data_IF_689456710779
#
_entry.id   IF_689456710779
#
_cell.length_a   1.000
_cell.length_b   1.000
_cell.length_c   1.000
_cell.angle_alpha   90.00
_cell.angle_beta   90.00
_cell.angle_gamma   90.00
#
_symmetry.space_group_name_H-M   'P 1'
#
loop_
_entity.id
_entity.type
_entity.pdbx_description
1 polymer ?
#
# COMPACT_ATOMS: atom_id res chain seq x y z
N UNK A 1 -45.91 -35.70 -48.74
CA UNK A 1 -43.78 -35.52 -49.69
C UNK A 1 -43.53 -35.04 -48.04
N UNK A 2 -42.68 -35.34 -47.88
CA UNK A 2 -41.37 -35.08 -46.83
C UNK A 2 -40.22 -34.67 -47.70
N UNK A 3 -40.16 -33.16 -47.11
CA UNK A 3 -38.81 -32.64 -47.13
C UNK A 3 -37.88 -32.07 -46.55
N UNK A 4 -36.42 -33.12 -46.52
CA UNK A 4 -35.66 -33.64 -45.69
C UNK A 4 -34.55 -32.40 -44.62
N UNK A 5 -34.66 -32.87 -43.85
CA UNK A 5 -33.69 -31.51 -43.08
C UNK A 5 -32.39 -31.21 -43.46
N UNK A 6 -31.97 -30.12 -43.65
CA UNK A 6 -30.56 -29.79 -43.56
C UNK A 6 -29.74 -28.99 -42.72
N UNK A 7 -29.24 -29.86 -41.83
CA UNK A 7 -28.56 -29.80 -40.53
C UNK A 7 -26.98 -29.16 -41.21
N UNK A 8 -26.80 -27.95 -40.66
CA UNK A 8 -25.41 -27.97 -40.69
C UNK A 8 -24.72 -28.14 -39.53
N UNK A 9 -24.01 -29.31 -39.97
CA UNK A 9 -22.67 -29.73 -39.24
C UNK A 9 -22.13 -29.29 -38.93
N UNK A 10 -21.76 -28.07 -38.00
CA UNK A 10 -20.51 -27.34 -37.68
C UNK A 10 -19.46 -28.09 -37.15
N UNK A 11 -18.16 -28.58 -37.55
CA UNK A 11 -17.04 -29.43 -36.84
C UNK A 11 -17.02 -28.37 -35.94
N UNK A 12 -16.58 -29.37 -34.75
CA UNK A 12 -15.90 -28.35 -33.47
C UNK A 12 -14.37 -28.23 -34.33
N UNK A 13 -13.53 -26.90 -34.18
CA UNK A 13 -12.08 -26.69 -34.24
C UNK A 13 -11.34 -27.31 -33.44
N UNK A 14 -10.37 -27.84 -32.99
CA UNK A 14 -9.39 -28.71 -32.06
C UNK A 14 -8.61 -27.91 -31.84
N UNK A 15 -8.16 -27.48 -30.42
CA UNK A 15 -7.19 -27.19 -30.12
C UNK A 15 -5.88 -27.59 -30.38
N UNK A 16 -5.38 -27.08 -31.47
CA UNK A 16 -3.86 -27.38 -31.21
C UNK A 16 -3.10 -27.00 -29.96
N UNK A 17 -2.63 -28.69 -29.43
CA UNK A 17 -2.08 -28.42 -28.11
C UNK A 17 -0.65 -28.81 -29.13
N UNK A 18 0.30 -27.81 -28.29
CA UNK A 18 1.63 -28.10 -29.06
C UNK A 18 2.22 -28.34 -27.57
N UNK A 19 2.96 -29.57 -27.47
CA UNK A 19 4.04 -30.34 -26.26
C UNK A 19 5.46 -30.12 -26.61
N UNK A 20 5.66 -29.24 -25.97
CA UNK A 20 7.47 -29.96 -24.49
C UNK A 20 8.55 -29.79 -26.17
N UNK A 21 9.69 -28.56 -25.69
CA UNK A 21 11.07 -28.79 -25.51
C UNK A 21 11.43 -28.87 -24.32
N UNK A 22 11.92 -29.54 -24.26
CA UNK A 22 12.96 -30.25 -23.04
C UNK A 22 14.46 -29.50 -22.77
N UNK A 23 14.97 -29.49 -22.13
CA UNK A 23 16.75 -29.48 -21.59
C UNK A 23 17.50 -28.63 -22.60
N UNK A 24 17.59 -26.84 -21.31
CA UNK A 24 19.06 -26.91 -21.10
C UNK A 24 19.68 -26.39 -19.71
N UNK A 25 19.85 -27.48 -19.15
CA UNK A 25 20.35 -27.49 -17.68
C UNK A 25 22.00 -26.60 -18.20
N UNK A 26 21.90 -25.29 -18.18
CA UNK A 26 23.07 -24.47 -17.59
C UNK A 26 23.65 -24.53 -16.40
N UNK A 27 24.57 -25.87 -15.84
CA UNK A 27 25.62 -25.16 -14.80
C UNK A 27 26.69 -24.17 -14.80
N UNK A 28 26.76 -23.10 -14.01
CA UNK A 28 27.57 -22.55 -13.70
C UNK A 28 27.74 -22.48 -11.92
N UNK A 29 28.91 -23.82 -12.27
CA UNK A 29 30.47 -23.90 -11.24
C UNK A 29 30.86 -22.42 -11.01
N UNK A 30 30.48 -21.79 -9.99
CA UNK A 30 31.41 -20.73 -9.47
C UNK A 30 31.95 -20.68 -8.29
N UNK A 31 33.43 -21.30 -7.64
CA UNK A 31 33.59 -21.69 -6.96
C UNK A 31 33.83 -20.46 -5.65
N UNK A 32 33.90 -21.12 -4.24
CA UNK A 32 33.88 -20.88 -3.02
C UNK A 32 35.63 -20.68 -3.20
N UNK A 33 36.01 -19.26 -2.93
CA UNK A 33 37.64 -18.82 -2.78
C UNK A 33 36.83 -18.36 -1.13
N UNK A 34 37.85 -19.24 -0.43
CA UNK A 34 38.65 -18.97 1.14
C UNK A 34 39.81 -18.11 1.12
N UNK A 35 39.53 -17.14 1.87
CA UNK A 35 40.33 -15.89 2.26
C UNK A 35 40.22 -16.05 3.69
N UNK A 36 41.35 -16.36 4.10
CA UNK A 36 41.82 -16.61 5.40
C UNK A 36 42.91 -14.90 5.27
N UNK A 37 42.19 -14.36 6.28
CA UNK A 37 43.09 -13.46 6.68
C UNK A 37 42.77 -12.65 8.41
N UNK A 38 43.34 -13.34 9.85
CA UNK A 38 43.54 -12.14 10.31
C UNK A 38 45.17 -11.98 10.58
N UNK A 39 45.47 -11.31 11.90
CA UNK A 39 45.16 -10.65 12.72
C UNK A 39 45.64 -9.35 13.00
N UNK A 40 44.95 -8.36 13.81
CA UNK A 40 45.73 -7.55 15.03
C UNK A 40 45.82 -5.95 14.62
N UNK A 41 45.59 -5.45 16.07
CA UNK A 41 46.38 -4.29 16.59
C UNK A 41 44.96 -3.22 16.66
N UNK A 42 45.19 -2.92 17.84
CA UNK A 42 45.22 -2.04 19.11
C UNK A 42 44.83 -0.19 18.65
N UNK A 43 43.47 0.55 18.86
CA UNK A 43 43.17 1.69 18.78
C UNK A 43 42.31 1.98 19.95
N UNK A 44 42.63 2.43 21.29
CA UNK A 44 41.95 3.33 21.94
C UNK A 44 40.52 3.75 22.23
N UNK A 45 39.36 3.25 23.34
CA UNK A 45 38.47 4.20 23.25
C UNK A 45 38.93 4.55 24.91
N UNK A 46 38.54 5.92 24.39
CA UNK A 46 38.68 7.59 25.58
C UNK A 46 37.12 7.60 26.07
N UNK A 47 36.38 8.23 26.72
CA UNK A 47 35.07 8.20 27.00
C UNK A 47 34.32 9.58 27.23
N UNK A 48 33.54 10.18 27.19
CA UNK A 48 32.71 11.30 27.64
C UNK A 48 31.37 11.11 28.04
N UNK A 49 30.61 10.86 29.11
CA UNK A 49 29.89 11.68 29.43
C UNK A 49 28.03 11.85 28.51
N UNK A 50 27.11 11.95 29.62
CA UNK A 50 26.87 11.93 31.06
C UNK A 50 25.88 11.58 31.56
N UNK A 51 24.79 11.12 32.57
CA UNK A 51 24.17 10.22 32.46
C UNK A 51 23.75 10.85 34.32
N UNK A 52 23.04 11.97 34.63
CA UNK A 52 22.64 12.73 35.75
C UNK A 52 21.21 13.33 35.30
N UNK A 53 20.34 12.54 36.22
CA UNK A 53 18.89 13.28 36.45
C UNK A 53 19.11 12.29 37.33
N UNK A 54 19.15 13.00 38.96
CA UNK A 54 19.08 12.85 40.10
C UNK A 54 17.30 13.48 40.12
N UNK A 55 16.58 12.55 41.14
CA UNK A 55 15.17 12.98 41.34
C UNK A 55 15.59 14.20 42.50
N UNK A 56 14.16 15.06 42.71
CA UNK A 56 14.58 16.27 43.23
C UNK A 56 13.04 16.56 44.28
N UNK A 57 12.75 15.89 45.09
CA UNK A 57 11.02 16.36 45.74
C UNK A 57 11.41 17.36 46.70
N UNK A 58 10.58 18.57 47.21
CA UNK A 58 10.38 19.11 48.60
C UNK A 58 10.26 20.77 48.38
N UNK A 59 9.19 21.26 49.03
CA UNK A 59 9.07 22.83 49.52
C UNK A 59 8.86 24.13 48.57
N UNK A 60 7.11 23.92 48.86
CA UNK A 60 6.54 25.19 49.26
C UNK A 60 7.30 26.76 49.31
N UNK A 61 7.15 27.83 48.79
CA UNK A 61 6.41 28.83 49.64
C UNK A 61 5.10 29.57 49.00
N UNK A 62 4.36 30.13 49.75
CA UNK A 62 3.01 31.26 49.60
C UNK A 62 3.78 32.24 49.43
N UNK A 63 3.18 33.20 48.04
CA UNK A 63 2.66 34.22 48.45
C UNK A 63 1.61 34.69 47.58
N UNK A 64 0.10 35.20 48.06
CA UNK A 64 -0.83 36.18 47.73
C UNK A 64 -0.09 37.55 48.38
N UNK A 65 -0.97 38.51 47.77
CA UNK A 65 -1.92 38.62 46.65
C UNK A 65 -2.25 40.39 46.35
N UNK A 66 -2.63 40.47 45.58
CA UNK A 66 -3.72 41.88 44.98
C UNK A 66 -4.62 41.92 43.84
N UNK A 67 -5.89 41.62 44.60
CA UNK A 67 -7.00 42.22 43.33
C UNK A 67 -7.27 43.49 43.35
N UNK A 68 -6.90 43.78 42.04
CA UNK A 68 -8.43 45.00 41.81
C UNK A 68 -8.64 45.21 40.42
N UNK A 69 -10.13 45.36 40.81
CA UNK A 69 -11.75 45.68 39.98
C UNK A 69 -11.19 46.85 39.41
N UNK A 70 -11.38 47.14 38.25
CA UNK A 70 -12.82 47.90 37.69
C UNK A 70 -12.99 47.70 36.10
N UNK A 71 -14.49 47.49 35.91
CA UNK A 71 -15.00 48.12 34.64
C UNK A 71 -14.27 47.46 33.21
N UNK A 72 -15.16 46.84 32.45
CA UNK A 72 -15.19 46.88 30.81
C UNK A 72 -14.91 48.05 29.90
N UNK A 73 -14.41 47.99 29.16
CA UNK A 73 -14.67 49.08 27.57
C UNK A 73 -14.73 48.20 26.62
N UNK A 74 -15.81 47.48 26.02
CA UNK A 74 -15.91 47.06 24.25
C UNK A 74 -15.53 48.56 23.68
N UNK A 75 -14.95 47.84 22.41
CA UNK A 75 -15.31 48.02 20.75
C UNK A 75 -15.68 47.20 20.43
N UNK A 76 -17.02 47.87 20.00
CA UNK A 76 -18.01 47.27 18.92
C UNK A 76 -17.37 47.14 17.35
N UNK A 77 -16.64 45.94 17.14
CA UNK A 77 -16.72 46.10 15.39
C UNK A 77 -17.35 44.41 15.16
N UNK A 78 -18.48 44.15 15.15
CA UNK A 78 -19.16 43.65 14.61
C UNK A 78 -17.91 42.78 13.22
N UNK A 79 -17.55 41.51 13.32
CA UNK A 79 -17.08 41.21 12.04
C UNK A 79 -18.21 41.23 10.78
N UNK A 80 -18.56 41.70 10.08
CA UNK A 80 -19.38 41.26 8.73
C UNK A 80 -19.50 40.17 8.51
N UNK A 81 -20.86 38.97 8.28
CA UNK A 81 -20.88 38.11 8.06
C UNK A 81 -19.86 37.85 6.38
N UNK A 82 -18.19 38.07 6.30
CA UNK A 82 -17.85 38.14 4.96
C UNK A 82 -18.30 36.47 4.59
N UNK A 83 -19.37 37.10 3.22
CA UNK A 83 -19.67 35.79 1.94
C UNK A 83 -18.53 34.62 1.92
N UNK A 84 -17.37 34.15 2.63
CA UNK A 84 -16.11 33.16 1.86
C UNK A 84 -16.17 32.20 2.70
N UNK A 85 -18.12 31.59 2.82
CA UNK A 85 -18.18 30.55 2.94
C UNK A 85 -18.45 30.10 1.77
N UNK A 86 -17.48 28.76 1.38
CA UNK A 86 -17.91 28.05 0.03
C UNK A 86 -17.10 28.75 -1.12
N UNK A 87 -15.67 29.06 -1.10
CA UNK A 87 -15.04 28.43 -2.20
C UNK A 87 -13.59 27.54 -1.49
N UNK A 88 -14.32 26.12 -0.69
CA UNK A 88 -12.84 25.94 -0.76
C UNK A 88 -12.58 25.01 -2.27
N UNK A 89 -11.83 25.20 -2.56
CA UNK A 89 -10.92 24.87 -3.22
C UNK A 89 -11.13 22.98 -3.78
N UNK A 90 -12.21 23.12 -4.63
CA UNK A 90 -12.35 21.74 -4.79
C UNK A 90 -11.20 20.88 -5.40
N UNK A 91 -10.47 20.45 -4.37
CA UNK A 91 -9.11 19.86 -4.70
C UNK A 91 -9.46 18.71 -5.58
N UNK A 92 -8.40 19.28 -6.90
CA UNK A 92 -8.78 18.99 -8.09
C UNK A 92 -7.79 17.55 -7.50
N UNK A 93 -8.67 16.42 -7.80
CA UNK A 93 -7.82 15.55 -7.85
C UNK A 93 -6.80 15.14 -8.75
N UNK A 94 -5.41 15.08 -8.38
CA UNK A 94 -4.45 14.59 -9.28
C UNK A 94 -4.42 13.65 -9.84
N UNK A 95 -4.20 13.70 -11.46
CA UNK A 95 -4.42 12.91 -11.90
C UNK A 95 -3.84 11.26 -11.62
N UNK A 96 -2.93 11.11 -10.63
CA UNK A 96 -2.37 10.07 -9.75
C UNK A 96 -4.21 9.46 -8.56
N UNK A 97 -4.41 10.55 -8.09
CA UNK A 97 -5.60 10.08 -7.22
C UNK A 97 -6.70 9.65 -8.43
N UNK A 98 -7.45 10.44 -9.58
CA UNK A 98 -7.79 9.48 -9.96
C UNK A 98 -7.47 8.09 -10.53
N UNK A 99 -6.57 7.96 -10.70
CA UNK A 99 -5.62 6.36 -11.52
C UNK A 99 -6.29 5.60 -10.34
N UNK A 100 -5.86 6.23 -8.85
CA UNK A 100 -5.35 5.31 -7.58
C UNK A 100 -6.98 4.99 -7.02
N UNK A 101 -8.02 5.66 -7.63
CA UNK A 101 -9.43 5.59 -6.93
C UNK A 101 -9.71 4.49 -7.99
N UNK A 102 -9.86 4.22 -9.62
CA UNK A 102 -9.99 3.82 -10.53
C UNK A 102 -9.63 2.97 -10.08
N UNK A 103 -8.64 2.44 -9.57
CA UNK A 103 -8.36 1.39 -9.22
C UNK A 103 -8.88 0.41 -8.27
N UNK A 104 -9.13 1.19 -7.51
CA UNK A 104 -9.94 0.72 -6.31
C UNK A 104 -11.15 0.33 -7.11
N UNK A 105 -12.40 1.00 -7.35
CA UNK A 105 -13.31 0.76 -8.17
C UNK A 105 -13.52 -0.57 -9.44
N UNK A 106 -12.18 -1.06 -10.13
CA UNK A 106 -11.89 -1.92 -10.78
C UNK A 106 -11.79 -3.12 -9.91
N UNK A 107 -11.17 -3.10 -8.77
CA UNK A 107 -10.93 -3.95 -7.92
C UNK A 107 -12.34 -4.23 -7.33
N UNK A 108 -12.93 -3.25 -6.79
CA UNK A 108 -14.79 -3.41 -6.43
C UNK A 108 -15.48 -4.29 -7.57
N UNK A 109 -15.57 -4.05 -8.49
CA UNK A 109 -16.00 -4.41 -9.63
C UNK A 109 -15.97 -6.06 -10.26
N UNK A 110 -14.70 -6.07 -9.85
CA UNK A 110 -14.21 -7.74 -10.06
C UNK A 110 -14.56 -8.75 -8.88
N UNK A 111 -14.38 -7.78 -8.00
CA UNK A 111 -15.28 -8.22 -6.12
C UNK A 111 -16.91 -9.16 -6.76
N UNK A 112 -17.76 -7.92 -7.17
CA UNK A 112 -19.00 -8.15 -7.54
C UNK A 112 -19.28 -8.97 -9.20
N UNK A 113 -18.15 -9.15 -9.56
CA UNK A 113 -18.59 -9.88 -10.78
C UNK A 113 -18.40 -11.25 -10.02
N UNK A 114 -17.48 -11.54 -9.36
CA UNK A 114 -17.19 -13.03 -8.83
C UNK A 114 -17.71 -13.35 -7.29
N UNK A 115 -18.22 -12.39 -7.15
CA UNK A 115 -18.85 -12.61 -5.76
C UNK A 115 -17.93 -13.13 -4.20
N UNK A 116 -16.84 -12.03 -4.52
CA UNK A 116 -15.89 -12.32 -3.56
C UNK A 116 -15.91 -11.26 -2.47
N UNK A 117 -15.80 -11.37 -1.25
CA UNK A 117 -16.33 -10.47 0.20
C UNK A 117 -15.31 -9.78 0.13
N UNK A 118 -15.26 -8.61 0.55
CA UNK A 118 -14.39 -7.34 0.94
C UNK A 118 -13.76 -7.67 1.81
N UNK A 119 -13.54 -8.53 3.24
CA UNK A 119 -12.88 -8.97 4.14
C UNK A 119 -11.67 -10.03 3.63
N UNK A 120 -10.64 -10.20 3.82
CA UNK A 120 -9.27 -10.90 3.75
C UNK A 120 -9.48 -12.45 4.31
N UNK A 121 -9.98 -12.05 5.16
CA UNK A 121 -10.53 -13.44 6.30
C UNK A 121 -11.40 -14.43 5.85
N UNK A 122 -12.15 -13.80 5.25
CA UNK A 122 -13.85 -14.87 4.44
C UNK A 122 -13.62 -14.87 3.15
N UNK A 123 -12.40 -14.72 2.73
CA UNK A 123 -12.27 -15.35 1.20
C UNK A 123 -11.49 -16.88 1.17
N UNK A 124 -11.74 -17.39 0.44
CA UNK A 124 -11.22 -18.71 -0.15
C UNK A 124 -10.15 -18.80 -0.66
N UNK A 125 -9.04 -20.11 -0.14
CA UNK A 125 -7.67 -19.68 -1.04
C UNK A 125 -7.78 -19.43 -2.26
N UNK A 126 -8.12 -19.82 -2.92
CA UNK A 126 -8.78 -19.45 -4.40
C UNK A 126 -8.96 -17.91 -4.95
N UNK A 127 -9.68 -17.86 -3.92
CA UNK A 127 -11.00 -16.50 -4.28
C UNK A 127 -9.39 -15.29 -3.70
N UNK A 128 -8.37 -15.40 -2.71
CA UNK A 128 -7.23 -14.40 -2.40
C UNK A 128 -6.42 -14.66 -3.71
N UNK A 129 -5.85 -15.80 -4.48
CA UNK A 129 -5.18 -15.84 -5.40
C UNK A 129 -5.96 -14.97 -6.63
N UNK A 130 -7.12 -15.14 -6.74
CA UNK A 130 -7.70 -14.15 -8.36
C UNK A 130 -7.52 -13.28 -8.26
N UNK A 131 -8.23 -12.44 -6.29
CA UNK A 131 -7.60 -10.77 -5.83
C UNK A 131 -6.15 -10.58 -6.06
N UNK A 132 -5.53 -11.44 -5.81
CA UNK A 132 -4.05 -11.36 -6.33
C UNK A 132 -3.55 -10.74 -7.42
N UNK A 133 -4.42 -11.79 -8.46
CA UNK A 133 -4.19 -11.60 -9.27
C UNK A 133 -4.11 -10.19 -9.92
N UNK A 134 -5.51 -9.96 -9.84
CA UNK A 134 -6.07 -8.53 -10.39
C UNK A 134 -5.84 -7.48 -9.74
N UNK A 135 -5.78 -7.64 -8.75
CA UNK A 135 -4.38 -6.44 -8.34
C UNK A 135 -2.98 -6.47 -8.66
N UNK A 136 -2.80 -7.20 -8.49
CA UNK A 136 -1.41 -7.21 -9.91
C UNK A 136 -1.29 -6.97 -10.80
N UNK A 137 -2.04 -7.24 -11.60
CA UNK A 137 -2.43 -6.70 -13.49
C UNK A 137 -2.92 -4.91 -13.07
N UNK A 138 -3.94 -4.32 -12.08
CA UNK A 138 -3.91 -2.96 -12.28
C UNK A 138 -2.97 -2.25 -11.60
N UNK A 139 -1.68 -3.10 -10.69
CA UNK A 139 -0.81 -1.83 -10.33
C UNK A 139 0.05 -2.32 -11.55
N UNK A 140 0.47 -3.09 -12.13
CA UNK A 140 1.25 -3.40 -13.44
C UNK A 140 0.82 -2.53 -14.74
N UNK A 141 -0.49 -1.92 -14.90
CA UNK A 141 -1.36 -1.21 -15.70
C UNK A 141 -0.75 0.12 -15.42
N UNK A 142 -0.79 0.57 -14.02
CA UNK A 142 -0.23 2.15 -13.50
C UNK A 142 1.23 1.88 -13.42
N UNK A 143 2.06 1.39 -13.29
CA UNK A 143 3.44 1.38 -13.69
C UNK A 143 3.94 1.50 -14.81
N UNK A 144 2.96 0.94 -15.87
CA UNK A 144 3.33 0.97 -17.10
C UNK A 144 2.90 2.22 -17.62
N UNK A 145 2.03 2.80 -17.12
CA UNK A 145 1.33 4.60 -17.83
C UNK A 145 1.61 5.43 -16.63
N UNK A 146 2.59 5.26 -15.25
CA UNK A 146 3.22 6.14 -14.67
C UNK A 146 4.03 5.94 -14.33
N UNK A 147 5.31 6.70 -14.36
CA UNK A 147 6.91 5.99 -13.04
C UNK A 147 6.52 6.28 -12.01
N UNK A 148 7.59 5.54 -11.28
CA UNK A 148 7.69 5.11 -9.65
C UNK A 148 6.98 5.83 -8.92
N UNK A 149 6.08 6.04 -7.91
CA UNK A 149 6.20 7.69 -7.15
C UNK A 149 7.15 7.69 -6.42
N UNK A 150 7.70 9.18 -6.81
CA UNK A 150 8.81 9.95 -6.51
C UNK A 150 8.53 10.89 -5.28
N UNK A 151 7.42 11.67 -5.41
CA UNK A 151 6.88 12.65 -4.25
C UNK A 151 6.17 11.71 -3.35
N UNK A 152 6.27 12.47 -1.83
CA UNK A 152 5.71 11.70 -0.38
C UNK A 152 3.87 11.52 -0.50
N UNK A 153 3.60 12.53 -1.04
CA UNK A 153 2.26 12.74 -2.08
C UNK A 153 1.83 11.59 -2.84
N UNK A 154 2.26 11.32 -3.55
CA UNK A 154 2.31 9.98 -4.95
C UNK A 154 2.16 8.83 -3.80
N UNK A 155 3.65 8.71 -2.57
CA UNK A 155 3.70 7.54 -1.76
C UNK A 155 2.59 7.12 -1.26
N UNK A 156 1.84 8.74 -0.26
CA UNK A 156 0.70 8.41 0.35
C UNK A 156 -0.71 7.81 -0.27
N UNK A 157 -0.75 8.43 -1.66
CA UNK A 157 -1.97 7.91 -2.52
C UNK A 157 -1.95 6.56 -2.73
N UNK A 158 -0.54 6.39 -3.07
CA UNK A 158 -0.55 4.71 -3.37
C UNK A 158 -0.31 3.60 -2.48
N UNK A 159 0.10 3.99 -1.19
CA UNK A 159 0.53 2.92 -0.09
C UNK A 159 -0.56 2.11 -0.09
N UNK A 160 -1.75 2.49 0.47
CA UNK A 160 -3.18 1.45 0.32
C UNK A 160 -3.39 0.45 -0.97
N UNK A 161 -2.78 1.02 -1.51
CA UNK A 161 -2.75 -0.20 -3.08
C UNK A 161 -1.79 -1.53 -2.77
N UNK A 162 -0.43 -0.70 -2.45
CA UNK A 162 0.47 -1.56 -2.56
C UNK A 162 0.32 -2.87 -1.15
N UNK A 163 -0.03 -2.07 -0.28
CA UNK A 163 0.18 -2.02 0.94
C UNK A 163 -1.32 -3.67 1.50
N UNK A 164 -2.44 -3.76 0.43
CA UNK A 164 -3.47 -4.53 0.23
C UNK A 164 -2.72 -5.55 -0.34
N UNK A 165 -1.98 -5.55 -1.80
CA UNK A 165 -1.29 -6.30 -2.40
C UNK A 165 0.11 -7.19 -1.76
N UNK A 166 0.44 -6.94 -0.99
CA UNK A 166 1.22 -7.61 0.06
C UNK A 166 0.95 -8.54 1.14
N UNK A 167 -0.25 -7.99 1.59
CA UNK A 167 -1.21 -8.78 2.24
C UNK A 167 -1.93 -10.20 1.49
N UNK A 168 -2.52 -9.66 0.82
CA UNK A 168 -2.76 -11.03 -0.99
C UNK A 168 -1.34 -12.06 -0.58
N UNK A 169 -0.64 -11.62 -1.43
CA UNK A 169 0.35 -12.21 -1.57
C UNK A 169 1.37 -13.28 -0.30
N UNK A 170 1.33 -12.52 1.14
CA UNK A 170 1.43 -13.20 2.05
C UNK A 170 0.40 -13.87 2.29
N UNK A 171 -0.68 -13.93 2.10
CA UNK A 171 -2.05 -14.86 2.19
C UNK A 171 -1.69 -16.20 1.14
N UNK A 172 -1.37 -16.02 0.41
CA UNK A 172 -1.09 -17.09 -0.73
C UNK A 172 0.05 -17.79 -0.45
N UNK A 173 1.43 -17.10 -0.08
CA UNK A 173 2.60 -17.62 0.49
C UNK A 173 2.48 -18.42 1.63
N UNK A 174 1.54 -18.13 2.85
CA UNK A 174 1.45 -18.78 3.69
C UNK A 174 0.33 -20.72 3.50
N UNK A 175 -0.58 -20.36 2.35
CA UNK A 175 -1.74 -20.94 1.91
C UNK A 175 -0.09 -22.15 1.13
N UNK A 176 0.41 -21.89 0.34
CA UNK A 176 1.40 -22.52 -0.12
C UNK A 176 2.18 -23.46 0.63
N UNK A 177 2.65 -23.10 1.58
CA UNK A 177 3.37 -23.98 2.76
C UNK A 177 2.52 -24.69 3.38
N UNK A 178 1.74 -25.22 3.69
CA UNK A 178 0.08 -26.10 4.23
C UNK A 178 -0.22 -27.10 3.12
N UNK A 179 0.31 -26.87 1.99
CA UNK A 179 0.54 -28.64 1.55
C UNK A 179 1.29 -29.32 0.69
#
# INVERSE_FOLDING_TARGET
MPTTNTGIMIKPKKPVYSPKESISSSSTSGGRVVSSRRPVSSGTKTPLVTSNTSNTPVSSNEQSPSIQTINPKRPTTAPSPSSDIWNSPQQQLTPLEIEARDIQERMGKYRLRHGRPHDLSQMTSKQIYDEKCDMQQELLRYENKYSKPTTSEQKRIMKPLYDYYRQLKRLVEKQQQQT
#
